data_IF_040929938083
#
_entry.id   IF_040929938083
#
_cell.length_a   1.000
_cell.length_b   1.000
_cell.length_c   1.000
_cell.angle_alpha   90.00
_cell.angle_beta   90.00
_cell.angle_gamma   90.00
#
_symmetry.space_group_name_H-M   'P 1'
#
loop_
_entity.id
_entity.type
_entity.pdbx_description
1 polymer ?
#
# COMPACT_ATOMS: atom_id res chain seq x y z
N UNK A 1 -26.75 15.08 17.91
CA UNK A 1 -25.81 14.58 18.27
C UNK A 1 -24.49 15.44 18.42
N UNK A 2 -24.03 15.41 19.67
CA UNK A 2 -23.25 16.18 20.31
C UNK A 2 -21.64 16.32 19.76
N UNK A 3 -21.05 17.28 19.39
CA UNK A 3 -19.71 17.47 19.10
C UNK A 3 -18.49 16.60 20.15
N UNK A 4 -18.93 16.98 21.70
CA UNK A 4 -18.70 16.03 22.86
C UNK A 4 -18.24 15.04 22.69
N UNK A 5 -19.72 14.11 22.43
CA UNK A 5 -19.90 12.50 21.90
C UNK A 5 -18.85 11.96 20.47
N UNK A 6 -18.95 13.39 19.29
CA UNK A 6 -17.78 12.74 18.83
C UNK A 6 -16.87 12.82 18.52
N UNK A 7 -16.05 13.93 19.29
CA UNK A 7 -14.51 14.13 20.04
C UNK A 7 -13.96 13.00 20.89
N UNK A 8 -15.19 12.45 21.69
CA UNK A 8 -14.63 11.09 22.59
C UNK A 8 -14.92 9.86 21.83
N UNK A 9 -15.35 9.43 20.93
CA UNK A 9 -15.52 8.43 20.05
C UNK A 9 -13.87 8.79 19.10
N UNK A 10 -13.34 9.27 19.08
CA UNK A 10 -11.61 10.26 18.45
C UNK A 10 -10.57 9.42 18.76
N UNK A 11 -10.70 9.15 20.47
CA UNK A 11 -9.32 9.25 21.20
C UNK A 11 -8.32 8.13 20.57
N UNK A 12 -7.03 8.11 20.69
CA UNK A 12 -6.13 6.30 20.59
C UNK A 12 -6.70 5.40 21.09
N UNK A 13 -7.43 5.75 22.72
CA UNK A 13 -7.99 4.55 22.77
C UNK A 13 -9.65 4.32 22.13
N UNK A 14 -9.55 4.73 21.37
CA UNK A 14 -11.35 4.47 20.77
C UNK A 14 -11.27 3.81 19.08
N UNK A 15 -12.45 3.70 18.73
CA UNK A 15 -12.61 3.16 17.15
C UNK A 15 -11.48 3.82 16.20
N UNK A 16 -11.48 5.15 16.19
CA UNK A 16 -10.09 5.73 15.68
C UNK A 16 -9.05 4.75 15.52
N UNK A 17 -8.39 5.08 16.75
CA UNK A 17 -7.25 4.25 17.15
C UNK A 17 -7.06 2.68 16.95
N UNK A 18 -8.08 2.29 16.62
CA UNK A 18 -8.11 0.57 16.32
C UNK A 18 -8.50 0.58 14.76
N UNK A 19 -8.93 1.26 14.36
CA UNK A 19 -9.11 1.47 12.51
C UNK A 19 -8.03 1.64 12.21
N UNK A 20 -7.16 2.61 12.86
CA UNK A 20 -6.01 2.97 12.54
C UNK A 20 -4.54 1.37 12.53
N UNK A 21 -4.87 1.27 13.27
CA UNK A 21 -4.04 0.08 13.86
C UNK A 21 -4.14 -1.23 12.90
N UNK A 22 -5.58 -1.65 13.24
CA UNK A 22 -5.79 -2.07 11.92
C UNK A 22 -5.59 -2.31 10.59
N UNK A 23 -5.97 -1.17 10.09
CA UNK A 23 -5.55 -0.65 8.71
C UNK A 23 -3.81 -0.71 8.80
N UNK A 24 -2.81 -0.03 9.68
CA UNK A 24 -1.51 -0.63 9.01
C UNK A 24 -0.94 -1.76 9.12
N UNK A 25 -2.16 -2.73 9.91
CA UNK A 25 -1.20 -4.19 9.91
C UNK A 25 -2.00 -4.46 8.57
N UNK A 26 -3.08 -4.44 7.81
CA UNK A 26 -4.01 -4.69 7.07
C UNK A 26 -3.10 -4.48 5.78
N UNK A 27 -2.51 -2.87 5.29
CA UNK A 27 -1.76 -2.30 4.72
C UNK A 27 0.08 -3.19 4.29
N UNK A 28 0.67 -3.20 5.61
CA UNK A 28 1.92 -4.21 5.35
C UNK A 28 1.63 -5.25 5.07
N UNK A 29 0.42 -6.10 5.43
CA UNK A 29 -0.04 -7.54 5.17
C UNK A 29 -0.21 -7.72 3.48
N UNK A 30 -0.69 -6.69 3.15
CA UNK A 30 -1.52 -6.57 1.60
C UNK A 30 0.01 -6.10 0.93
N UNK A 31 0.97 -5.52 1.34
CA UNK A 31 2.14 -5.00 0.89
C UNK A 31 3.16 -6.09 0.72
N UNK A 32 3.08 -7.29 1.80
CA UNK A 32 4.06 -8.49 1.76
C UNK A 32 3.08 -9.32 0.61
N UNK A 33 2.06 -9.05 0.58
CA UNK A 33 1.13 -10.28 -0.53
C UNK A 33 2.10 -9.66 -1.83
N UNK A 34 1.51 -8.07 -2.18
CA UNK A 34 2.22 -7.66 -3.52
C UNK A 34 3.41 -8.10 -4.02
N UNK A 35 4.46 -7.47 -2.75
CA UNK A 35 5.99 -8.39 -2.77
C UNK A 35 5.81 -9.73 -3.76
N UNK A 36 5.56 -10.56 -2.81
CA UNK A 36 5.48 -11.73 -3.16
C UNK A 36 4.91 -12.71 -4.41
N UNK A 37 3.62 -11.68 -4.64
CA UNK A 37 3.29 -11.78 -5.89
C UNK A 37 4.03 -11.30 -7.17
N UNK A 38 4.22 -10.41 -7.22
CA UNK A 38 5.68 -9.09 -7.62
C UNK A 38 6.79 -9.98 -8.18
N UNK A 39 7.14 -10.79 -7.20
CA UNK A 39 8.02 -11.69 -7.72
C UNK A 39 8.36 -13.17 -8.58
N UNK A 40 7.23 -13.65 -8.59
CA UNK A 40 6.43 -14.50 -9.42
C UNK A 40 5.75 -13.82 -10.74
N UNK A 41 4.94 -12.70 -10.34
CA UNK A 41 4.65 -12.25 -11.46
C UNK A 41 5.49 -11.41 -12.18
N UNK A 42 6.23 -11.28 -13.39
CA UNK A 42 6.89 -10.18 -13.91
C UNK A 42 5.62 -9.00 -14.53
N UNK A 43 5.77 -7.82 -13.77
CA UNK A 43 5.00 -6.57 -13.72
C UNK A 43 6.17 -5.42 -13.96
N UNK A 44 7.50 -5.81 -14.62
CA UNK A 44 7.92 -4.95 -15.07
C UNK A 44 9.08 -5.37 -16.17
N UNK A 45 9.81 -4.98 -17.06
CA UNK A 45 10.83 -5.41 -17.88
C UNK A 45 12.04 -5.80 -17.35
N UNK A 46 12.92 -6.92 -17.04
CA UNK A 46 13.55 -7.06 -16.39
C UNK A 46 15.11 -6.01 -15.91
N UNK A 47 15.13 -5.22 -17.17
CA UNK A 47 16.39 -4.01 -17.36
C UNK A 47 15.66 -3.31 -16.36
N UNK A 48 14.29 -2.73 -16.10
CA UNK A 48 13.76 -1.63 -15.86
C UNK A 48 14.09 -1.73 -13.77
N UNK A 49 14.79 -0.86 -13.54
CA UNK A 49 14.75 -0.62 -12.52
C UNK A 49 13.50 0.32 -11.84
N UNK A 50 12.72 -0.34 -10.31
CA UNK A 50 11.47 0.41 -9.99
C UNK A 50 11.52 1.81 -9.28
N UNK A 51 10.31 2.74 -9.55
CA UNK A 51 10.64 3.75 -8.60
C UNK A 51 10.35 4.09 -7.50
N UNK A 52 10.32 2.96 -6.49
CA UNK A 52 11.16 2.88 -5.67
C UNK A 52 12.87 3.07 -5.37
N UNK A 53 13.43 2.21 -6.11
CA UNK A 53 14.76 1.97 -6.33
C UNK A 53 14.86 3.15 -6.98
N UNK A 54 14.60 4.31 -7.68
CA UNK A 54 14.85 5.04 -8.54
C UNK A 54 15.00 6.52 -7.38
N UNK A 55 14.19 6.19 -6.84
CA UNK A 55 13.94 7.43 -5.37
C UNK A 55 14.89 7.41 -4.81
N UNK A 56 14.95 6.36 -4.13
CA UNK A 56 16.29 6.17 -3.25
C UNK A 56 17.82 6.15 -3.93
N UNK A 57 17.97 5.78 -5.13
CA UNK A 57 19.21 5.90 -5.88
C UNK A 57 19.44 7.40 -5.78
N UNK A 58 18.32 8.40 -6.24
CA UNK A 58 18.82 9.75 -6.66
C UNK A 58 19.28 10.38 -5.40
N UNK A 59 18.13 9.98 -4.05
CA UNK A 59 18.48 10.57 -2.29
C UNK A 59 19.68 10.26 -2.02
N UNK A 60 20.52 8.70 -2.31
CA UNK A 60 21.62 7.91 -2.19
C UNK A 60 22.42 8.64 -2.95
N UNK A 61 22.81 8.49 -3.77
CA UNK A 61 23.48 9.43 -4.73
C UNK A 61 23.57 11.02 -4.07
N UNK A 62 22.64 12.03 -4.36
CA UNK A 62 22.46 13.06 -3.44
C UNK A 62 23.58 13.21 -1.70
N UNK A 63 23.02 12.17 -0.96
CA UNK A 63 24.01 12.58 0.23
C UNK A 63 25.23 11.51 0.21
N UNK A 64 25.44 10.64 -0.40
CA UNK A 64 26.88 9.98 -0.20
C UNK A 64 27.95 10.17 -1.44
N UNK A 65 27.39 10.56 -2.74
CA UNK A 65 28.07 10.29 -3.74
C UNK A 65 27.67 8.90 -4.79
N UNK A 66 26.75 8.05 -4.05
CA UNK A 66 26.91 7.05 -5.04
C UNK A 66 25.16 6.65 -4.67
N UNK A 67 25.03 5.64 -6.18
CA UNK A 67 23.59 4.74 -6.04
C UNK A 67 23.75 3.64 -4.87
N UNK A 68 22.49 3.61 -4.26
CA UNK A 68 22.18 2.18 -3.85
C UNK A 68 23.10 1.22 -4.55
N UNK A 69 24.13 0.53 -3.85
CA UNK A 69 24.79 -1.12 -3.94
C UNK A 69 23.55 -1.98 -4.74
N UNK A 70 23.99 -2.59 -5.85
CA UNK A 70 22.86 -3.70 -6.41
C UNK A 70 22.74 -4.94 -4.76
N UNK A 71 23.41 -4.55 -4.06
CA UNK A 71 23.45 -6.08 -2.95
C UNK A 71 22.08 -5.86 -2.15
N UNK A 72 21.71 -4.17 -2.17
CA UNK A 72 20.56 -3.50 -1.31
C UNK A 72 19.16 -3.07 -1.82
N UNK A 73 19.39 -3.23 -3.10
CA UNK A 73 18.10 -2.77 -4.43
C UNK A 73 16.99 -3.45 -3.86
N UNK A 74 16.70 -5.12 -3.31
CA UNK A 74 15.47 -5.56 -2.93
C UNK A 74 15.51 -4.83 -2.23
N UNK A 75 16.15 -4.45 -0.53
CA UNK A 75 16.20 -3.72 0.45
C UNK A 75 15.80 -2.18 0.71
N UNK A 76 16.13 -1.56 -0.17
CA UNK A 76 15.68 -0.41 -0.63
C UNK A 76 14.28 -0.45 -1.01
N UNK A 77 14.36 -0.87 -1.95
CA UNK A 77 12.28 -1.29 -2.22
C UNK A 77 11.21 -1.92 -1.81
N UNK A 78 11.46 -2.64 -0.32
CA UNK A 78 10.94 -2.49 0.78
C UNK A 78 10.79 -1.39 1.90
N UNK A 79 11.74 -0.71 1.80
CA UNK A 79 12.10 0.70 2.15
C UNK A 79 11.35 1.34 2.10
N UNK A 80 10.69 1.29 0.97
CA UNK A 80 9.92 2.30 0.30
C UNK A 80 8.05 1.63 0.53
N UNK A 81 8.56 0.36 0.09
CA UNK A 81 7.42 -0.18 0.02
C UNK A 81 6.19 -0.39 1.05
N UNK A 82 6.60 -0.36 2.17
CA UNK A 82 6.10 -0.45 2.93
C UNK A 82 5.62 0.22 4.18
N UNK A 83 6.73 1.69 4.39
CA UNK A 83 5.87 2.62 4.61
C UNK A 83 4.88 3.11 3.82
N UNK A 84 4.59 2.84 2.64
CA UNK A 84 3.30 3.83 1.25
C UNK A 84 2.31 2.74 2.03
N UNK A 85 2.38 1.39 2.49
CA UNK A 85 1.50 0.53 2.17
C UNK A 85 0.71 0.84 3.26
N UNK A 86 1.45 0.97 4.10
CA UNK A 86 1.16 0.78 6.10
C UNK A 86 0.41 2.41 5.85
N UNK A 87 0.70 3.39 5.19
CA UNK A 87 -0.44 4.35 5.18
C UNK A 87 -1.31 4.55 4.67
N UNK A 88 -1.28 3.71 3.28
CA UNK A 88 -2.46 3.45 2.61
C UNK A 88 -3.76 2.76 3.33
N UNK A 89 -3.01 1.44 4.16
CA UNK A 89 -4.13 1.16 5.02
C UNK A 89 -3.90 1.79 6.39
N UNK A 90 -3.60 2.56 6.93
CA UNK A 90 -3.69 3.57 7.73
C UNK A 90 -4.75 4.23 7.45
N UNK A 91 -4.85 5.49 6.53
CA UNK A 91 -6.09 5.82 5.63
C UNK A 91 -7.31 5.18 5.78
N UNK A 92 -7.15 3.93 5.34
CA UNK A 92 -8.46 2.77 4.79
C UNK A 92 -8.63 2.49 5.76
N UNK A 93 -8.53 2.15 6.82
CA UNK A 93 -8.42 1.69 8.16
C UNK A 93 -9.17 2.56 9.14
N UNK A 94 -8.51 3.72 9.02
CA UNK A 94 -9.48 5.00 9.92
C UNK A 94 -10.93 5.42 9.20
N UNK A 95 -10.84 5.26 7.88
CA UNK A 95 -12.22 5.49 7.14
C UNK A 95 -13.12 4.40 7.32
N UNK A 96 -13.01 3.22 7.51
CA UNK A 96 -13.40 2.06 8.21
C UNK A 96 -13.84 1.99 9.57
N UNK A 97 -13.06 2.67 10.66
CA UNK A 97 -13.15 2.32 12.14
C UNK A 97 -14.43 1.71 12.62
N UNK A 98 -15.82 2.00 12.14
CA UNK A 98 -17.18 1.75 12.84
C UNK A 98 -17.57 0.72 11.87
N UNK A 99 -16.86 -0.20 11.20
CA UNK A 99 -17.01 -1.05 10.38
C UNK A 99 -15.91 -2.22 10.46
N UNK A 100 -16.29 -3.22 11.42
CA UNK A 100 -15.57 -4.62 11.18
C UNK A 100 -16.02 -5.74 10.48
N UNK A 101 -16.75 -5.59 9.40
CA UNK A 101 -17.35 -6.74 8.41
C UNK A 101 -16.63 -6.32 7.67
N UNK A 102 -16.50 -7.87 6.91
CA UNK A 102 -15.15 -8.08 5.54
C UNK A 102 -16.32 -7.63 4.23
N UNK A 103 -15.57 -7.01 3.64
CA UNK A 103 -16.11 -6.28 2.34
C UNK A 103 -15.02 -6.53 1.31
N UNK A 104 -14.74 -7.75 0.51
CA UNK A 104 -13.95 -7.81 -0.24
C UNK A 104 -13.83 -6.75 -1.45
N UNK A 105 -15.31 -6.09 -1.85
CA UNK A 105 -15.43 -5.54 -3.26
C UNK A 105 -14.77 -4.13 -2.72
N UNK A 106 -15.12 -3.75 -1.11
CA UNK A 106 -14.08 -2.41 -0.48
C UNK A 106 -12.58 -3.19 -0.87
N UNK A 107 -12.40 -4.06 -0.58
CA UNK A 107 -10.77 -4.39 -0.94
C UNK A 107 -10.25 -4.34 -2.50
N UNK A 108 -11.33 -4.76 -3.02
CA UNK A 108 -10.58 -4.85 -4.57
C UNK A 108 -10.46 -3.32 -5.13
N UNK A 109 -11.86 -2.77 -4.89
CA UNK A 109 -12.00 -0.95 -5.16
C UNK A 109 -10.25 -0.27 -4.32
N UNK A 110 -10.11 -0.42 -3.44
CA UNK A 110 -9.09 -0.28 -2.77
C UNK A 110 -7.87 -0.23 -3.29
N UNK A 111 -7.49 -1.69 -4.16
CA UNK A 111 -6.35 -2.14 -4.61
C UNK A 111 -6.64 -1.39 -6.09
N UNK A 112 -7.35 -1.77 -6.94
CA UNK A 112 -7.46 -0.82 -8.10
C UNK A 112 -7.14 0.65 -8.05
N UNK A 113 -7.45 1.45 -7.17
CA UNK A 113 -7.63 2.63 -6.94
C UNK A 113 -6.08 2.53 -6.47
N UNK A 114 -5.27 2.31 -5.76
CA UNK A 114 -3.94 2.27 -5.63
C UNK A 114 -2.86 2.47 -6.82
N UNK A 115 -3.56 1.47 -7.33
CA UNK A 115 -2.87 1.13 -8.60
C UNK A 115 -3.01 2.32 -10.11
N UNK A 116 -4.51 3.04 -9.83
CA UNK A 116 -4.50 3.85 -10.76
C UNK A 116 -3.58 5.72 -10.32
N UNK A 117 -4.12 5.55 -8.86
CA UNK A 117 -3.35 6.92 -8.35
C UNK A 117 -1.80 6.64 -8.45
N UNK A 118 -0.79 5.75 -8.75
CA UNK A 118 0.17 5.18 -8.48
C UNK A 118 1.19 5.29 -10.06
N UNK A 119 0.40 3.74 -10.95
CA UNK A 119 1.02 3.42 -11.85
C UNK A 119 0.39 4.17 -13.17
N UNK A 120 -1.03 4.28 -13.47
CA UNK A 120 -1.74 5.41 -14.25
C UNK A 120 -1.68 6.51 -13.91
N UNK A 121 -1.04 7.03 -12.76
CA UNK A 121 -1.26 8.71 -12.41
C UNK A 121 0.41 8.98 -12.02
N UNK A 122 0.34 9.15 -10.84
CA UNK A 122 2.01 9.57 -9.96
C UNK A 122 2.86 9.33 -10.52
N UNK A 123 3.24 7.59 -11.12
CA UNK A 123 4.48 7.50 -10.99
C UNK A 123 4.65 8.17 -12.40
N UNK A 124 4.00 7.98 -13.67
CA UNK A 124 4.31 8.53 -14.88
C UNK A 124 4.61 10.54 -14.87
N UNK A 125 3.71 10.94 -13.92
CA UNK A 125 3.80 12.11 -14.08
C UNK A 125 5.26 12.86 -13.27
N UNK A 126 5.80 12.03 -12.43
CA UNK A 126 7.35 11.84 -11.57
C UNK A 126 8.18 11.44 -12.74
N UNK A 127 8.42 11.04 -13.84
CA UNK A 127 8.96 10.44 -14.95
C UNK A 127 9.53 9.31 -13.87
N UNK A 128 8.84 8.69 -13.11
CA UNK A 128 9.72 7.40 -12.77
C UNK A 128 8.83 6.28 -13.09
N UNK A 129 8.27 6.44 -14.06
CA UNK A 129 7.59 5.06 -15.20
C UNK A 129 7.49 5.58 -16.44
N UNK A 130 7.55 4.59 -17.22
CA UNK A 130 6.77 4.78 -18.52
C UNK A 130 5.84 5.46 -18.80
N UNK A 131 5.17 6.25 -19.83
CA UNK A 131 3.58 6.21 -19.85
C UNK A 131 2.66 4.67 -20.33
N UNK A 132 1.77 5.08 -19.08
CA UNK A 132 0.82 3.53 -19.20
C UNK A 132 1.04 2.94 -20.84
N UNK A 133 0.67 3.88 -21.70
CA UNK A 133 0.49 3.24 -23.08
C UNK A 133 1.47 2.59 -23.64
N UNK A 134 2.99 3.43 -23.42
CA UNK A 134 3.90 2.35 -24.16
C UNK A 134 4.29 1.51 -23.09
N UNK A 135 3.44 0.48 -21.94
CA UNK A 135 3.90 -0.14 -21.24
C UNK A 135 3.17 -1.58 -21.68
N UNK A 136 3.48 -2.53 -21.76
CA UNK A 136 2.99 -3.71 -22.60
C UNK A 136 1.63 -4.29 -21.51
N UNK A 137 0.46 -4.62 -22.49
CA UNK A 137 -0.87 -4.51 -21.22
C UNK A 137 -0.98 -6.24 -20.61
N UNK A 138 0.11 -7.11 -20.96
CA UNK A 138 0.27 -8.21 -19.95
C UNK A 138 1.18 -7.75 -18.81
N UNK A 139 1.86 -6.76 -18.49
CA UNK A 139 2.32 -5.92 -17.28
C UNK A 139 1.54 -5.46 -16.34
N UNK A 140 0.36 -4.27 -17.28
CA UNK A 140 -0.43 -3.72 -16.56
C UNK A 140 -1.54 -4.62 -15.50
N UNK A 141 -1.68 -5.57 -16.55
CA UNK A 141 -2.66 -6.42 -16.04
C UNK A 141 -2.16 -7.42 -14.83
N UNK A 142 -0.34 -7.98 -14.68
CA UNK A 142 0.23 -8.31 -13.74
C UNK A 142 0.18 -7.36 -12.27
N UNK A 143 0.36 -6.07 -12.67
CA UNK A 143 0.24 -4.98 -11.90
C UNK A 143 -0.88 -4.41 -11.03
N UNK A 144 -1.60 -4.23 -11.87
CA UNK A 144 -3.09 -4.40 -11.35
C UNK A 144 -3.68 -5.57 -10.70
N UNK A 145 -3.43 -6.93 -10.85
CA UNK A 145 -3.64 -7.86 -10.45
C UNK A 145 -2.93 -8.04 -8.81
N UNK A 146 -1.75 -7.71 -8.95
CA UNK A 146 -0.87 -7.42 -7.50
C UNK A 146 -1.22 -6.59 -6.50
N UNK A 147 -1.67 -4.92 -7.19
CA UNK A 147 -2.87 -4.68 -5.97
C UNK A 147 -4.05 -4.77 -5.58
N UNK A 148 -4.84 -5.62 -6.42
CA UNK A 148 -6.21 -6.10 -6.16
C UNK A 148 -5.88 -7.15 -5.03
N UNK A 149 -4.93 -7.94 -5.19
CA UNK A 149 -4.44 -8.51 -4.12
C UNK A 149 -3.83 -7.82 -2.80
N UNK A 150 -3.28 -7.12 -2.79
CA UNK A 150 -3.02 -5.84 -1.86
C UNK A 150 -4.15 -5.52 -1.07
N UNK A 151 -5.02 -5.20 -1.61
CA UNK A 151 -6.35 -4.78 -1.58
C UNK A 151 -7.42 -5.53 -0.32
N UNK A 152 -7.26 -6.85 -1.12
CA UNK A 152 -7.99 -7.80 -1.02
C UNK A 152 -7.46 -8.27 0.45
N UNK A 153 -6.05 -8.30 0.84
CA UNK A 153 -5.28 -8.88 1.47
C UNK A 153 -5.51 -7.78 2.54
N UNK A 154 -5.31 -6.58 2.75
CA UNK A 154 -5.70 -4.78 3.27
C UNK A 154 -6.68 -5.12 3.86
N UNK A 155 -8.13 -5.25 3.51
CA UNK A 155 -9.23 -5.54 3.61
C UNK A 155 -9.74 -6.98 4.59
N UNK A 156 -8.98 -7.96 4.41
CA UNK A 156 -9.29 -9.57 4.85
C UNK A 156 -8.49 -8.97 6.63
N UNK A 157 -7.08 -8.57 6.79
CA UNK A 157 -6.65 -8.21 7.54
C UNK A 157 -7.10 -7.50 8.49
N UNK A 158 -7.66 -6.20 7.74
CA UNK A 158 -8.03 -4.67 8.51
C UNK A 158 -9.09 -5.51 8.82
N UNK A 159 -10.16 -5.63 8.86
CA UNK A 159 -11.52 -6.30 9.25
C UNK A 159 -11.47 -7.51 10.31
N UNK A 160 -10.40 -8.44 10.26
CA UNK A 160 -10.20 -9.64 11.13
C UNK A 160 -9.54 -8.64 12.36
N UNK A 161 -8.17 -7.99 12.46
CA UNK A 161 -7.68 -7.18 13.59
C UNK A 161 -8.42 -6.16 13.93
N UNK A 162 -9.40 -5.86 13.54
CA UNK A 162 -10.58 -4.40 14.05
C UNK A 162 -11.30 -5.14 15.40
N UNK A 163 -11.92 -6.20 14.44
CA UNK A 163 -12.98 -7.01 15.06
C UNK A 163 -12.53 -7.58 16.68
N UNK A 164 -11.06 -8.04 16.46
CA UNK A 164 -10.16 -9.07 17.66
C UNK A 164 -10.34 -7.85 18.54
N UNK A 165 -9.97 -6.15 18.23
CA UNK A 165 -9.53 -5.30 18.94
C UNK A 165 -10.33 -4.64 19.84
N UNK A 166 -11.69 -5.28 19.07
CA UNK A 166 -13.35 -4.44 19.48
C UNK A 166 -13.64 -5.21 20.49
N UNK A 167 -13.14 -7.02 20.34
CA UNK A 167 -14.17 -8.11 21.10
C UNK A 167 -13.15 -8.17 22.87
N UNK A 168 -12.19 -6.91 22.80
CA UNK A 168 -11.03 -7.52 23.96
C UNK A 168 -11.38 -6.27 24.79
N UNK A 169 -12.71 -5.33 24.74
CA UNK A 169 -13.09 -3.97 25.61
C UNK A 169 -14.59 -5.01 26.67
#
# INVERSE_FOLDING_TARGET
MNVQTLMQKDSFSSAAGKGLLAGIIGGLAGTAIKSLVEHFLPVREVEQKSAQLEIVDDLSTKITGSPVSVQNEELAEQLVNFPIGASVGAAYGYSKRDDEKLDIKAGIILGSSTWITTHETSLPILGLEPKPIDVPIKMQLNELFAHVLFGITAEVVRSSVLKSLKEQE
#
